data_IF_071828604487
#
_entry.id   IF_071828604487
#
_cell.length_a   1.000
_cell.length_b   1.000
_cell.length_c   1.000
_cell.angle_alpha   90.00
_cell.angle_beta   90.00
_cell.angle_gamma   90.00
#
_symmetry.space_group_name_H-M   'P 1'
#
loop_
_entity.id
_entity.type
_entity.pdbx_description
1 polymer ?
#
# COMPACT_ATOMS: atom_id res chain seq x y z
N UNK A 1 44.99 -34.04 54.53
CA UNK A 1 43.37 -33.96 55.06
C UNK A 1 43.11 -32.93 54.10
N UNK A 2 41.81 -33.70 53.14
CA UNK A 2 41.18 -32.88 52.64
C UNK A 2 40.13 -32.62 52.92
N UNK A 3 39.57 -31.23 53.19
CA UNK A 3 38.22 -30.19 53.84
C UNK A 3 37.13 -30.44 53.22
N UNK A 4 36.66 -31.20 53.01
CA UNK A 4 35.44 -31.15 52.16
C UNK A 4 34.38 -30.60 52.78
N UNK A 5 34.39 -29.68 52.01
CA UNK A 5 33.13 -28.54 52.40
C UNK A 5 31.72 -28.88 52.58
N UNK A 6 31.21 -29.40 53.48
CA UNK A 6 29.59 -30.04 53.59
C UNK A 6 28.95 -29.19 53.08
N UNK A 7 28.16 -29.55 52.07
CA UNK A 7 27.61 -28.76 51.29
C UNK A 7 26.00 -28.43 51.60
N UNK A 8 25.64 -26.61 52.30
CA UNK A 8 24.62 -26.41 52.88
C UNK A 8 23.07 -26.53 51.89
N UNK A 9 22.60 -27.89 52.55
CA UNK A 9 21.29 -28.11 51.44
C UNK A 9 20.08 -27.31 51.64
N UNK A 10 20.37 -26.90 52.94
CA UNK A 10 19.15 -25.84 53.00
C UNK A 10 19.57 -24.28 52.05
N UNK A 11 20.28 -23.72 52.18
CA UNK A 11 21.26 -22.80 51.20
C UNK A 11 20.82 -23.10 49.51
N UNK A 12 20.79 -24.39 49.35
CA UNK A 12 20.95 -24.65 47.56
C UNK A 12 19.58 -25.03 47.86
N UNK A 13 18.38 -24.76 48.29
CA UNK A 13 17.19 -25.34 48.39
C UNK A 13 16.84 -24.28 48.16
N UNK A 14 17.19 -22.95 49.30
CA UNK A 14 16.34 -21.75 48.57
C UNK A 14 16.86 -21.19 47.50
N UNK A 15 18.01 -21.18 46.82
CA UNK A 15 18.77 -20.47 45.71
C UNK A 15 17.65 -21.29 44.79
N UNK A 16 17.74 -22.56 44.53
CA UNK A 16 16.88 -23.28 43.84
C UNK A 16 15.58 -22.89 43.41
N UNK A 17 14.48 -22.79 44.51
CA UNK A 17 13.38 -22.32 44.48
C UNK A 17 13.30 -20.63 44.20
N UNK A 18 14.21 -19.95 44.72
CA UNK A 18 14.53 -18.54 44.31
C UNK A 18 14.53 -18.45 42.31
N UNK A 19 15.60 -19.09 42.40
CA UNK A 19 16.08 -19.22 40.33
C UNK A 19 14.57 -19.63 39.96
N UNK A 20 14.08 -20.44 40.70
CA UNK A 20 12.62 -21.22 39.61
C UNK A 20 11.50 -19.99 40.24
N UNK A 21 11.02 -19.42 41.19
CA UNK A 21 10.13 -18.45 41.33
C UNK A 21 10.47 -17.59 40.19
N UNK A 22 11.51 -16.49 40.17
CA UNK A 22 12.16 -15.55 39.37
C UNK A 22 12.37 -15.82 37.79
N UNK A 23 12.32 -17.71 37.68
CA UNK A 23 12.13 -18.18 36.11
C UNK A 23 10.52 -17.72 35.65
N UNK A 24 9.54 -17.92 36.72
CA UNK A 24 8.49 -18.28 36.33
C UNK A 24 8.01 -16.97 36.32
N UNK A 25 8.36 -16.06 37.36
CA UNK A 25 7.74 -14.36 36.93
C UNK A 25 8.10 -13.87 35.65
N UNK A 26 9.83 -14.48 35.40
CA UNK A 26 10.57 -13.75 34.17
C UNK A 26 9.88 -13.98 32.86
N UNK A 27 8.97 -15.26 32.64
CA UNK A 27 8.54 -15.85 31.67
C UNK A 27 7.06 -15.25 31.69
N UNK A 28 6.79 -15.57 32.74
CA UNK A 28 5.31 -14.87 32.64
C UNK A 28 5.41 -13.77 31.75
N UNK A 29 6.31 -12.74 32.59
CA UNK A 29 6.37 -10.84 32.21
C UNK A 29 6.85 -10.85 31.29
N UNK A 30 7.30 -11.56 30.54
CA UNK A 30 7.77 -11.88 28.98
C UNK A 30 6.62 -12.27 28.07
N UNK A 31 5.95 -13.21 28.46
CA UNK A 31 4.92 -13.69 28.01
C UNK A 31 3.54 -12.42 27.51
N UNK A 32 3.87 -11.63 29.15
CA UNK A 32 2.07 -10.38 29.13
C UNK A 32 2.99 -9.47 27.80
N UNK A 33 4.68 -9.09 28.14
CA UNK A 33 5.07 -7.73 27.25
C UNK A 33 4.92 -8.51 25.56
N UNK A 34 5.46 -9.55 25.32
CA UNK A 34 5.16 -10.38 23.82
C UNK A 34 3.85 -10.26 23.41
N UNK A 35 2.41 -10.27 24.30
CA UNK A 35 1.38 -10.21 24.04
C UNK A 35 1.06 -8.57 24.09
N UNK A 36 1.82 -7.88 24.11
CA UNK A 36 1.29 -6.52 23.69
C UNK A 36 1.67 -5.79 22.21
N UNK A 37 2.27 -6.55 21.86
CA UNK A 37 3.19 -6.34 20.69
C UNK A 37 1.74 -7.23 19.16
N UNK A 38 1.32 -7.48 19.40
CA UNK A 38 -0.34 -8.45 18.60
C UNK A 38 -0.83 -7.28 18.59
N UNK A 39 -1.52 -7.05 17.27
CA UNK A 39 -2.10 -6.21 16.30
C UNK A 39 -3.62 -6.12 17.44
N UNK A 40 -3.70 -4.61 18.04
CA UNK A 40 -5.24 -4.84 18.44
C UNK A 40 -6.66 -5.40 17.68
N UNK A 41 -7.90 -5.64 17.59
CA UNK A 41 -8.87 -5.78 16.76
C UNK A 41 -9.30 -5.03 16.23
N UNK A 42 -9.05 -3.39 16.18
CA UNK A 42 -9.13 -1.95 15.59
C UNK A 42 -7.87 -2.07 14.49
N UNK A 43 -6.90 -2.26 14.77
CA UNK A 43 -5.59 -2.50 14.12
C UNK A 43 -6.04 -3.86 12.62
N UNK A 44 -6.44 -3.99 13.00
CA UNK A 44 -6.85 -5.91 12.38
C UNK A 44 -8.28 -5.59 11.53
N UNK A 45 -9.19 -4.95 11.96
CA UNK A 45 -10.15 -4.49 11.25
C UNK A 45 -9.85 -3.66 10.40
N UNK A 46 -8.95 -2.23 10.70
CA UNK A 46 -8.53 -1.40 9.51
C UNK A 46 -7.54 -1.70 9.01
N UNK A 47 -7.41 -3.26 8.87
CA UNK A 47 -5.95 -3.96 7.96
C UNK A 47 -7.09 -4.75 6.68
N UNK A 48 -8.29 -5.18 7.73
CA UNK A 48 -8.92 -6.15 6.70
C UNK A 48 -9.43 -5.38 5.10
N UNK A 49 -9.64 -6.38 4.18
CA UNK A 49 -10.34 -5.66 2.26
C UNK A 49 -11.61 -5.18 2.52
N UNK A 50 -11.56 -4.18 2.12
CA UNK A 50 -12.59 -3.00 1.85
C UNK A 50 -13.49 -3.57 0.56
N UNK A 51 -14.57 -3.55 0.49
CA UNK A 51 -15.75 -3.85 -0.55
C UNK A 51 -16.20 -2.60 -1.18
N UNK A 52 -16.44 -2.69 -1.87
CA UNK A 52 -16.78 -1.09 -2.85
C UNK A 52 -17.64 -1.08 -3.84
N UNK A 53 -18.63 -0.59 -4.08
CA UNK A 53 -19.62 -0.17 -5.05
C UNK A 53 -19.02 0.57 -6.30
N UNK A 54 -18.94 0.55 -7.50
CA UNK A 54 -18.58 1.63 -8.32
C UNK A 54 -19.45 2.27 -9.15
N UNK A 55 -20.73 1.49 -9.19
CA UNK A 55 -22.06 1.82 -10.63
C UNK A 55 -22.06 3.27 -9.79
N UNK A 56 -21.99 4.39 -9.37
CA UNK A 56 -21.89 5.37 -9.19
C UNK A 56 -21.10 6.41 -9.80
N UNK A 57 -19.78 5.64 -10.35
CA UNK A 57 -18.98 6.31 -10.98
C UNK A 57 -18.88 6.31 -12.04
N UNK A 58 -18.85 7.52 -12.34
CA UNK A 58 -18.83 7.74 -13.98
C UNK A 58 -17.74 7.70 -14.49
N UNK A 59 -17.98 7.58 -16.16
CA UNK A 59 -16.43 7.68 -16.97
C UNK A 59 -15.91 9.55 -16.95
N UNK A 60 -14.75 9.71 -16.21
CA UNK A 60 -13.89 10.96 -15.99
C UNK A 60 -14.19 10.86 -14.24
N UNK A 61 -15.09 10.44 -13.85
CA UNK A 61 -15.37 10.76 -12.04
C UNK A 61 -14.04 9.48 -11.35
N UNK A 62 -13.64 9.97 -10.50
CA UNK A 62 -12.88 9.40 -9.00
C UNK A 62 -13.99 9.02 -7.56
N UNK A 63 -14.08 7.82 -7.04
CA UNK A 63 -14.07 7.51 -5.74
C UNK A 63 -12.76 7.18 -4.77
N UNK A 64 -12.98 7.88 -3.86
CA UNK A 64 -11.35 7.59 -2.51
C UNK A 64 -12.59 6.74 -1.45
N UNK A 65 -11.24 5.32 -1.49
CA UNK A 65 -12.25 4.29 -0.28
C UNK A 65 -10.49 4.50 0.30
N UNK A 66 -10.93 3.99 1.68
CA UNK A 66 -9.90 3.86 2.58
C UNK A 66 -9.54 2.87 2.75
N UNK A 67 -8.44 2.55 2.56
CA UNK A 67 -7.65 1.06 2.96
C UNK A 67 -6.55 1.31 3.72
N UNK A 68 -6.49 0.33 4.89
CA UNK A 68 -5.29 0.35 5.69
C UNK A 68 -5.04 2.00 6.05
N UNK A 69 -5.67 2.78 6.03
CA UNK A 69 -5.54 4.19 7.09
C UNK A 69 -5.09 4.85 5.28
N UNK A 70 -5.17 4.54 4.28
CA UNK A 70 -4.49 5.26 2.86
C UNK A 70 -5.61 5.53 2.47
N UNK A 71 -5.82 6.28 1.81
CA UNK A 71 -6.45 6.91 0.19
C UNK A 71 -6.56 5.73 -0.99
N UNK A 72 -7.31 4.98 -1.46
CA UNK A 72 -7.20 4.42 -2.51
C UNK A 72 -8.12 5.00 -3.77
N UNK A 73 -7.52 5.65 -4.31
CA UNK A 73 -8.68 6.00 -5.85
C UNK A 73 -9.06 4.72 -6.58
N UNK A 74 -10.32 4.98 -7.21
CA UNK A 74 -10.59 4.45 -7.96
C UNK A 74 -11.14 5.29 -9.14
N UNK A 75 -10.49 5.48 -10.74
CA UNK A 75 -10.81 6.22 -11.47
C UNK A 75 -11.45 5.21 -12.77
N UNK A 76 -12.51 5.88 -12.75
CA UNK A 76 -13.27 5.88 -14.44
C UNK A 76 -12.65 6.07 -15.32
N UNK A 77 -11.26 5.74 -15.96
CA UNK A 77 -11.09 6.86 -17.29
C UNK A 77 -11.89 6.58 -18.45
N UNK A 78 -11.72 7.41 -18.79
CA UNK A 78 -12.88 7.26 -20.18
C UNK A 78 -12.19 6.89 -21.71
N UNK A 79 -12.48 6.74 -23.11
CA UNK A 79 -11.47 6.45 -24.23
C UNK A 79 -10.39 7.46 -24.73
N UNK A 80 -10.64 8.58 -24.42
CA UNK A 80 -9.69 9.62 -24.44
C UNK A 80 -8.53 9.69 -23.67
N UNK A 81 -9.00 9.80 -22.10
CA UNK A 81 -8.00 8.85 -20.92
C UNK A 81 -7.17 7.53 -21.18
N UNK A 82 -7.66 6.83 -21.65
CA UNK A 82 -7.17 5.85 -22.20
C UNK A 82 -6.16 6.10 -23.54
N UNK A 83 -6.72 6.73 -24.29
CA UNK A 83 -6.19 7.08 -25.84
C UNK A 83 -4.85 7.80 -25.59
N UNK A 84 -4.77 8.43 -24.42
CA UNK A 84 -3.40 9.90 -23.98
C UNK A 84 -2.39 8.51 -23.31
N UNK A 85 -2.41 7.69 -22.86
CA UNK A 85 -1.60 6.91 -22.25
C UNK A 85 -0.03 6.35 -22.94
N UNK A 86 -0.44 5.73 -24.26
CA UNK A 86 0.49 5.56 -25.33
C UNK A 86 1.62 7.05 -25.69
N UNK A 87 0.98 8.27 -25.42
CA UNK A 87 1.06 9.11 -25.91
C UNK A 87 2.85 9.39 -24.66
N UNK A 88 2.66 9.30 -23.13
CA UNK A 88 3.33 9.09 -22.33
C UNK A 88 4.53 8.14 -21.94
N UNK A 89 4.26 7.48 -22.72
CA UNK A 89 5.28 5.93 -23.04
C UNK A 89 6.69 6.72 -22.58
N UNK A 90 7.46 7.11 -23.50
CA UNK A 90 8.81 7.75 -23.62
C UNK A 90 9.13 8.79 -22.39
N UNK A 91 8.16 9.14 -21.96
CA UNK A 91 8.11 10.20 -20.65
C UNK A 91 8.12 9.82 -19.11
N UNK A 92 7.19 8.31 -19.20
CA UNK A 92 7.13 8.05 -17.87
C UNK A 92 8.55 7.26 -17.61
N UNK A 93 9.12 7.16 -15.86
CA UNK A 93 10.36 6.59 -15.92
C UNK A 93 10.29 4.55 -15.80
N UNK A 94 8.93 4.17 -15.28
CA UNK A 94 8.85 2.93 -15.39
C UNK A 94 7.33 2.57 -15.86
N UNK A 95 7.88 2.51 -17.60
CA UNK A 95 5.99 2.07 -18.32
C UNK A 95 5.51 1.01 -17.63
N UNK A 96 6.29 -0.20 -17.67
CA UNK A 96 5.70 -1.59 -17.51
C UNK A 96 5.47 -1.88 -15.97
N UNK A 97 5.71 -0.81 -15.27
CA UNK A 97 5.32 -1.06 -13.66
C UNK A 97 6.61 -2.31 -13.34
N UNK A 98 7.52 -2.54 -13.42
CA UNK A 98 8.36 -3.31 -13.27
C UNK A 98 9.04 -2.88 -11.75
N UNK A 99 8.87 -2.04 -11.24
CA UNK A 99 9.57 -1.61 -10.43
C UNK A 99 8.51 -1.52 -8.99
N UNK A 100 8.55 -2.04 -7.66
CA UNK A 100 7.33 -1.77 -6.99
C UNK A 100 8.17 -0.76 -5.71
N UNK A 101 7.11 0.11 -5.17
CA UNK A 101 7.46 0.71 -3.80
C UNK A 101 7.00 -0.44 -2.53
N UNK A 102 5.97 0.25 -1.87
CA UNK A 102 5.33 -0.09 -0.71
C UNK A 102 4.48 -1.92 -0.79
N UNK A 103 3.96 -1.44 -1.80
CA UNK A 103 3.50 -3.16 -2.28
C UNK A 103 3.64 -3.28 -3.74
N UNK A 104 4.18 -4.76 -3.93
CA UNK A 104 4.74 -5.31 -5.09
C UNK A 104 3.55 -5.69 -6.09
N UNK A 105 3.61 -5.38 -6.79
CA UNK A 105 2.84 -4.79 -8.14
C UNK A 105 2.12 -5.96 -8.51
N UNK A 106 0.70 -6.27 -8.45
CA UNK A 106 0.09 -7.53 -8.56
C UNK A 106 0.28 -7.67 -10.75
N UNK A 107 0.56 -8.96 -10.80
CA UNK A 107 0.79 -9.62 -12.41
C UNK A 107 -0.03 -8.86 -13.03
N UNK A 108 -1.60 -8.73 -12.93
CA UNK A 108 -2.95 -8.53 -13.75
C UNK A 108 -2.39 -6.78 -13.67
N UNK A 109 -1.38 -5.77 -13.34
CA UNK A 109 -1.53 -4.28 -13.18
C UNK A 109 -0.15 -4.24 -13.94
N UNK A 110 0.70 -5.27 -14.42
CA UNK A 110 1.88 -5.05 -14.63
C UNK A 110 1.90 -4.71 -16.39
N UNK A 111 1.25 -3.54 -17.02
CA UNK A 111 1.09 -3.30 -18.24
C UNK A 111 0.69 -1.72 -18.42
N UNK A 112 0.37 -1.15 -19.34
CA UNK A 112 0.15 0.16 -19.89
C UNK A 112 -1.09 0.88 -18.89
N UNK A 113 -1.54 0.35 -18.69
CA UNK A 113 -3.35 0.63 -18.25
C UNK A 113 -3.01 0.69 -16.60
N UNK A 114 -2.09 -0.38 -15.97
CA UNK A 114 -2.03 -0.51 -14.41
C UNK A 114 -3.10 -0.87 -14.27
N UNK A 115 -3.89 -1.95 -14.48
CA UNK A 115 -5.21 -2.46 -14.44
C UNK A 115 -5.49 -4.27 -14.97
N UNK A 116 -6.72 -4.40 -14.62
CA UNK A 116 -7.04 -5.77 -15.45
C UNK A 116 -7.65 -5.41 -16.73
N UNK A 117 -7.28 -6.04 -17.68
CA UNK A 117 -7.46 -6.28 -19.17
C UNK A 117 -8.67 -6.29 -19.15
N UNK A 118 -9.33 -6.95 -18.94
CA UNK A 118 -11.04 -7.28 -18.52
C UNK A 118 -11.77 -5.48 -18.54
N UNK A 119 -11.43 -4.79 -16.99
CA UNK A 119 -11.37 -4.03 -17.13
C UNK A 119 -10.32 -2.30 -17.65
N UNK A 120 -9.88 -2.50 -18.20
CA UNK A 120 -9.11 -1.32 -18.53
C UNK A 120 -9.64 -0.39 -18.19
N UNK A 121 -10.25 0.67 -17.92
CA UNK A 121 -11.19 1.47 -18.26
C UNK A 121 -11.28 2.07 -16.29
N UNK A 122 -10.54 0.78 -15.43
CA UNK A 122 -11.28 1.08 -14.40
C UNK A 122 -9.54 1.45 -13.56
N UNK A 123 -8.54 2.16 -13.11
CA UNK A 123 -7.88 2.53 -12.61
C UNK A 123 -7.80 1.91 -10.92
N UNK A 124 -6.96 1.84 -10.46
CA UNK A 124 -7.14 1.09 -8.96
C UNK A 124 -5.67 1.89 -7.97
N UNK A 125 -5.53 2.57 -7.88
CA UNK A 125 -4.47 2.94 -6.88
C UNK A 125 -4.30 3.68 -5.56
N UNK A 126 -3.09 3.71 -4.63
CA UNK A 126 -3.22 4.43 -3.55
C UNK A 126 -2.69 5.83 -3.65
N UNK A 127 -3.43 6.40 -3.84
CA UNK A 127 -3.50 7.72 -3.40
C UNK A 127 -2.55 8.67 -2.83
N UNK A 128 -0.80 8.26 -2.69
CA UNK A 128 0.10 8.42 -2.07
C UNK A 128 1.31 8.54 -2.72
N UNK A 129 2.28 9.75 -2.73
CA UNK A 129 2.96 10.19 -3.80
C UNK A 129 4.20 9.23 -3.10
N UNK A 130 5.02 8.27 -4.03
CA UNK A 130 5.92 7.61 -3.48
C UNK A 130 7.62 8.43 -3.54
N UNK A 131 7.12 9.71 -3.05
CA UNK A 131 8.83 10.63 -2.41
C UNK A 131 8.54 10.57 -1.44
N UNK A 132 7.45 11.58 -0.62
CA UNK A 132 7.35 11.42 0.83
C UNK A 132 5.92 11.06 1.56
N UNK A 133 4.82 10.96 0.42
CA UNK A 133 3.40 10.27 1.28
C UNK A 133 2.87 11.27 1.37
N UNK A 134 2.83 12.68 0.23
CA UNK A 134 1.75 13.43 0.30
C UNK A 134 1.02 12.75 -0.83
N UNK A 135 -0.75 13.33 -0.47
CA UNK A 135 -1.60 12.97 -1.47
C UNK A 135 -1.34 13.96 -2.82
N UNK A 136 -1.00 13.38 -3.66
CA UNK A 136 -1.59 14.29 -5.11
C UNK A 136 -2.68 14.52 -5.10
N UNK A 137 -2.97 15.54 -6.14
CA UNK A 137 -4.38 16.38 -6.75
C UNK A 137 -4.52 16.10 -8.18
N UNK A 138 -5.71 15.44 -8.28
CA UNK A 138 -5.86 15.09 -9.72
C UNK A 138 -5.85 16.57 -11.07
N UNK A 139 -5.36 15.82 -12.05
CA UNK A 139 -5.56 17.49 -13.05
C UNK A 139 -5.77 16.28 -14.13
N UNK A 140 -6.90 16.34 -14.34
CA UNK A 140 -7.62 15.38 -15.54
C UNK A 140 -7.71 15.59 -16.94
N UNK A 141 -7.88 17.24 -16.92
CA UNK A 141 -7.74 18.37 -17.68
C UNK A 141 -6.36 18.28 -19.05
N UNK A 142 -6.17 18.04 -19.94
CA UNK A 142 -5.54 18.27 -21.16
C UNK A 142 -5.43 19.77 -21.16
N UNK A 143 -4.09 19.55 -21.57
CA UNK A 143 -3.18 21.08 -21.81
C UNK A 143 -2.27 21.71 -20.83
N UNK A 144 -2.30 23.05 -20.93
CA UNK A 144 -1.61 23.93 -19.87
C UNK A 144 -2.52 24.75 -18.27
N UNK A 145 -1.67 24.12 -17.49
CA UNK A 145 -2.15 24.00 -16.52
C UNK A 145 -0.74 24.56 -15.31
N UNK A 146 -1.26 25.34 -14.38
CA UNK A 146 -0.50 26.00 -13.21
C UNK A 146 0.76 24.33 -13.06
N UNK A 147 2.06 24.75 -12.82
CA UNK A 147 2.61 23.90 -12.95
C UNK A 147 3.25 22.57 -13.46
N UNK A 148 2.34 22.28 -14.58
CA UNK A 148 1.96 21.24 -15.71
C UNK A 148 2.60 21.57 -16.88
N UNK A 149 3.72 20.82 -17.46
CA UNK A 149 3.65 21.05 -18.64
C UNK A 149 2.82 21.36 -20.19
N UNK A 150 2.88 22.05 -20.85
CA UNK A 150 1.81 23.16 -22.45
C UNK A 150 1.70 21.89 -23.16
N UNK A 151 2.01 20.07 -22.56
CA UNK A 151 1.25 19.14 -23.53
C UNK A 151 0.90 18.12 -22.27
N UNK A 152 0.68 18.81 -21.29
CA UNK A 152 0.00 17.89 -20.43
C UNK A 152 -1.34 17.42 -21.05
N UNK A 153 -1.21 15.43 -20.75
CA UNK A 153 -2.23 15.11 -21.22
C UNK A 153 -3.48 14.27 -20.11
N UNK A 154 -3.55 14.67 -19.28
CA UNK A 154 -4.17 14.20 -17.51
C UNK A 154 -3.22 13.59 -17.09
N UNK A 155 -3.73 13.75 -15.45
CA UNK A 155 -2.87 13.06 -14.60
C UNK A 155 -2.86 13.16 -13.01
N UNK A 156 -2.04 13.35 -12.32
CA UNK A 156 -1.85 13.89 -11.07
C UNK A 156 -0.69 14.35 -10.76
N UNK A 157 -1.06 15.57 -10.08
CA UNK A 157 0.24 16.62 -9.63
C UNK A 157 0.42 16.46 -8.08
N UNK A 158 1.61 16.21 -7.45
CA UNK A 158 2.23 16.30 -6.34
C UNK A 158 2.08 17.54 -5.84
N UNK A 159 1.30 18.59 -4.68
CA UNK A 159 1.78 19.82 -4.87
C UNK A 159 3.12 19.69 -3.56
N UNK A 160 3.82 19.24 -3.18
CA UNK A 160 5.12 19.13 -2.28
C UNK A 160 5.94 19.19 -2.97
N UNK A 161 6.43 18.64 -3.91
CA UNK A 161 7.50 18.67 -4.61
C UNK A 161 7.60 18.67 -6.21
N UNK A 162 6.39 18.60 -6.68
CA UNK A 162 5.90 18.57 -8.09
C UNK A 162 6.12 17.39 -8.85
N UNK A 163 5.80 16.20 -7.90
CA UNK A 163 5.88 15.12 -8.79
C UNK A 163 4.65 14.97 -9.41
N UNK A 164 5.26 14.73 -10.93
CA UNK A 164 3.39 14.71 -11.74
C UNK A 164 3.71 12.84 -11.88
N UNK A 165 2.45 12.42 -12.07
CA UNK A 165 1.76 10.74 -12.62
C UNK A 165 1.18 11.14 -13.79
N UNK A 166 1.05 9.79 -14.50
CA UNK A 166 0.11 9.98 -15.26
C UNK A 166 -1.52 9.53 -15.48
N UNK A 167 -2.61 9.29 -16.14
CA UNK A 167 -3.57 8.50 -16.02
C UNK A 167 -3.45 7.29 -15.74
N UNK A 168 -2.45 6.24 -15.85
CA UNK A 168 -1.69 5.22 -14.93
C UNK A 168 -1.15 5.03 -13.74
N UNK A 169 -1.30 6.26 -13.10
CA UNK A 169 -0.47 6.82 -12.09
C UNK A 169 1.58 5.88 -12.08
N UNK A 170 1.10 6.24 -13.61
CA UNK A 170 3.01 6.11 -13.90
C UNK A 170 3.97 7.41 -13.62
N UNK A 171 4.75 7.35 -12.63
CA UNK A 171 5.52 8.27 -12.23
C UNK A 171 6.68 9.11 -13.93
N UNK A 172 6.75 9.94 -13.79
CA UNK A 172 7.22 11.09 -15.37
C UNK A 172 8.67 11.02 -15.03
N UNK A 173 9.70 11.42 -15.86
CA UNK A 173 11.08 11.06 -15.27
C UNK A 173 11.23 12.16 -14.92
N UNK A 174 12.42 12.36 -14.02
CA UNK A 174 12.75 13.99 -13.42
C UNK A 174 12.02 14.48 -12.84
N UNK A 175 11.26 13.41 -11.91
CA UNK A 175 10.57 14.04 -10.97
C UNK A 175 11.10 13.24 -8.97
N UNK A 176 10.95 14.22 -8.35
CA UNK A 176 11.35 13.72 -6.94
C UNK A 176 10.39 11.75 -6.52
N UNK A 177 9.26 11.61 -7.29
CA UNK A 177 9.08 10.80 -7.06
C UNK A 177 9.63 9.36 -7.57
N UNK A 178 10.31 8.45 -6.99
CA UNK A 178 11.11 6.83 -7.66
C UNK A 178 10.16 6.13 -7.95
N UNK A 179 9.27 6.31 -7.72
CA UNK A 179 8.52 4.88 -7.56
C UNK A 179 6.52 5.59 -8.64
N UNK A 180 6.37 4.40 -9.32
CA UNK A 180 4.78 4.49 -9.71
C UNK A 180 4.36 4.54 -8.47
N UNK A 181 2.58 5.34 -8.64
CA UNK A 181 1.53 4.76 -7.32
C UNK A 181 1.26 3.45 -7.46
N UNK A 182 1.05 2.87 -5.93
CA UNK A 182 1.27 1.76 -5.87
C UNK A 182 -0.01 1.18 -6.17
N UNK A 183 -0.38 -0.20 -6.94
CA UNK A 183 -1.74 -0.96 -6.85
C UNK A 183 -1.61 -1.82 -5.98
N UNK A 184 -2.75 -1.68 -5.23
CA UNK A 184 -3.13 -2.26 -3.93
C UNK A 184 -3.85 -3.95 -4.59
N UNK A 185 -3.36 -4.95 -3.71
CA UNK A 185 -4.80 -6.54 -4.49
C UNK A 185 -5.95 -5.66 -4.79
N UNK A 186 -6.83 -6.05 -5.80
CA UNK A 186 -7.94 -6.30 -5.69
C UNK A 186 -8.41 -7.05 -6.65
N UNK A 187 -9.83 -7.87 -6.70
CA UNK A 187 -10.47 -8.33 -7.64
C UNK A 187 -12.34 -7.55 -7.88
N UNK A 188 -12.89 -7.98 -8.70
CA UNK A 188 -13.59 -8.19 -8.95
C UNK A 188 -15.05 -9.21 -8.39
N UNK A 189 -15.97 -8.53 -7.83
CA UNK A 189 -17.24 -9.46 -7.18
C UNK A 189 -18.08 -9.49 -8.12
N UNK A 190 -18.17 -8.38 -9.08
CA UNK A 190 -19.38 -8.52 -9.89
C UNK A 190 -18.83 -7.01 -10.98
N UNK A 191 -19.31 -7.24 -12.28
CA UNK A 191 -19.14 -6.00 -13.14
C UNK A 191 -18.97 -4.41 -12.23
N UNK A 192 -19.93 -4.43 -11.15
CA UNK A 192 -19.94 -2.76 -10.29
C UNK A 192 -19.22 -2.94 -8.93
N UNK A 193 -19.35 -4.02 -8.39
CA UNK A 193 -18.29 -4.79 -7.39
C UNK A 193 -17.16 -4.87 -7.26
N UNK A 194 -16.16 -4.54 -6.34
CA UNK A 194 -14.56 -5.28 -6.26
C UNK A 194 -14.38 -4.93 -4.98
N UNK A 195 -13.55 -5.83 -4.45
CA UNK A 195 -12.73 -5.89 -3.19
C UNK A 195 -11.38 -5.35 -3.14
N UNK A 196 -11.24 -4.30 -1.87
CA UNK A 196 -9.49 -3.88 -2.41
C UNK A 196 -8.49 -4.56 -1.13
N UNK A 197 -8.00 -5.01 -1.28
CA UNK A 197 -7.24 -5.49 -0.11
C UNK A 197 -6.67 -7.45 -0.46
N UNK A 198 -7.52 -7.42 -1.49
CA UNK A 198 -7.52 -8.85 -1.56
C UNK A 198 -7.74 -9.11 -2.94
N UNK A 199 -6.79 -10.07 -3.44
CA UNK A 199 -7.41 -10.87 -4.34
C UNK A 199 -6.91 -12.27 -4.76
N UNK A 200 -7.30 -12.85 -6.21
CA UNK A 200 -6.93 -14.61 -6.48
C UNK A 200 -6.05 -15.00 -5.31
N UNK A 201 -5.15 -14.68 -5.42
CA UNK A 201 -3.48 -15.04 -4.41
C UNK A 201 -3.81 -15.24 -3.13
N UNK A 202 -5.14 -14.12 -2.72
CA UNK A 202 -5.24 -14.13 -1.41
C UNK A 202 -5.00 -12.37 -0.54
N UNK A 203 -5.10 -12.62 0.96
CA UNK A 203 -5.04 -11.06 1.09
C UNK A 203 -3.48 -10.60 0.99
N UNK A 204 -3.64 -9.02 1.23
CA UNK A 204 -2.12 -8.54 1.46
C UNK A 204 -1.98 -8.44 2.91
#
# INVERSE_FOLDING_TARGET
MSNEKQVDSGRRGLLVATCAAGGVVGVSTAGVLVSTLQPSERAKAAGAPVETDISDVKPGEMKVVEWRGKPVWILRRTPEMLGSLPKNDSLVADPNSDKSFQLPVPEYAKNEFRARQDHKDVLVVVGICSHLGCSPSARFAEGPQPNLPDDWHGGFLCPCHGSTFDLSGRVFKNKPAPANLDVPPYMYLSDNKMVIGKDEKGEA
#
